data_IF_348739152936
#
_entry.id   IF_348739152936
#
_cell.length_a   1.000
_cell.length_b   1.000
_cell.length_c   1.000
_cell.angle_alpha   90.00
_cell.angle_beta   90.00
_cell.angle_gamma   90.00
#
_symmetry.space_group_name_H-M   'P 1'
#
loop_
_entity.id
_entity.type
_entity.pdbx_description
1 polymer ?
#
# COMPACT_ATOMS: atom_id res chain seq x y z
N UNK A 1 -34.16 -23.68 35.64
CA UNK A 1 -35.16 -24.24 35.68
C UNK A 1 -34.66 -25.52 34.42
N UNK A 2 -35.65 -26.77 34.66
CA UNK A 2 -34.41 -28.13 34.59
C UNK A 2 -34.51 -28.61 32.94
N UNK A 3 -34.04 -30.06 32.50
CA UNK A 3 -34.32 -30.97 33.02
C UNK A 3 -33.38 -32.36 32.39
N UNK A 4 -33.19 -33.17 33.32
CA UNK A 4 -32.76 -34.65 33.12
C UNK A 4 -32.80 -35.46 32.07
N UNK A 5 -31.37 -36.63 32.17
CA UNK A 5 -31.37 -38.10 32.24
C UNK A 5 -31.45 -38.68 30.59
N UNK A 6 -30.67 -39.79 30.52
CA UNK A 6 -31.14 -41.31 30.42
C UNK A 6 -29.64 -41.86 30.90
N UNK A 7 -29.76 -42.60 31.61
CA UNK A 7 -28.66 -44.03 31.69
C UNK A 7 -28.99 -45.32 30.47
N UNK A 8 -28.39 -46.13 29.79
CA UNK A 8 -28.77 -47.25 29.45
C UNK A 8 -26.95 -48.44 29.59
N UNK A 9 -27.80 -49.72 29.90
CA UNK A 9 -27.00 -50.53 30.21
C UNK A 9 -26.46 -51.88 29.82
N UNK A 10 -25.58 -52.11 29.91
CA UNK A 10 -24.95 -54.25 29.17
C UNK A 10 -25.65 -54.68 28.50
N UNK A 11 -24.52 -56.13 27.61
CA UNK A 11 -25.51 -57.54 28.11
C UNK A 11 -24.45 -58.15 28.76
N UNK A 12 -25.52 -59.18 29.00
CA UNK A 12 -24.66 -60.42 29.58
C UNK A 12 -24.31 -61.68 28.83
N UNK A 13 -23.34 -62.47 28.97
CA UNK A 13 -23.68 -64.43 29.02
C UNK A 13 -22.06 -65.16 30.03
N UNK A 14 -22.13 -66.23 30.47
CA UNK A 14 -22.96 -67.34 30.89
C UNK A 14 -22.79 -68.47 31.36
N UNK A 15 -23.14 -68.82 32.17
CA UNK A 15 -23.51 -70.05 33.43
C UNK A 15 -23.18 -71.69 32.48
N UNK A 16 -22.54 -72.23 33.23
CA UNK A 16 -22.38 -73.56 33.06
C UNK A 16 -21.86 -74.44 34.62
N UNK A 17 -22.69 -75.01 35.02
CA UNK A 17 -22.91 -76.50 36.44
C UNK A 17 -22.63 -77.66 35.34
N UNK A 18 -21.64 -77.70 36.41
CA UNK A 18 -21.82 -79.64 36.67
C UNK A 18 -20.83 -80.38 37.40
N UNK A 19 -21.22 -80.76 38.95
CA UNK A 19 -21.89 -81.75 39.24
C UNK A 19 -20.18 -82.88 40.20
N UNK A 20 -20.92 -83.40 41.06
CA UNK A 20 -20.31 -84.46 42.11
C UNK A 20 -19.04 -85.67 41.81
N UNK A 21 -18.54 -85.58 42.66
CA UNK A 21 -18.28 -87.06 43.65
C UNK A 21 -17.33 -86.87 44.60
N UNK A 22 -17.75 -87.32 45.72
CA UNK A 22 -16.24 -88.12 47.01
C UNK A 22 -15.53 -88.94 46.91
N UNK A 23 -14.59 -89.44 47.41
CA UNK A 23 -13.79 -89.87 48.09
C UNK A 23 -12.58 -90.22 48.93
N UNK A 24 -12.77 -90.21 50.21
CA UNK A 24 -11.64 -90.14 50.92
C UNK A 24 -10.72 -90.84 51.35
N UNK A 25 -9.10 -90.12 51.98
CA UNK A 25 -8.42 -90.72 52.84
C UNK A 25 -7.01 -90.50 52.49
N UNK A 26 -6.18 -89.75 53.57
CA UNK A 26 -4.83 -89.91 53.57
C UNK A 26 -4.47 -88.37 54.43
N UNK A 27 -3.90 -88.05 55.52
CA UNK A 27 -3.22 -87.35 56.11
C UNK A 27 -2.03 -87.10 56.17
N UNK A 28 -0.65 -86.63 56.04
CA UNK A 28 0.29 -86.72 56.10
C UNK A 28 0.78 -85.00 55.93
N UNK A 29 1.23 -84.67 57.17
CA UNK A 29 1.64 -83.15 56.69
C UNK A 29 3.21 -82.75 56.85
N UNK A 30 2.89 -81.65 56.16
CA UNK A 30 4.41 -81.12 55.74
C UNK A 30 4.84 -79.63 55.95
N UNK A 31 5.62 -79.18 56.33
CA UNK A 31 6.06 -77.71 57.37
C UNK A 31 6.01 -76.68 55.71
N UNK A 32 5.51 -75.72 56.19
CA UNK A 32 5.88 -74.26 55.16
C UNK A 32 7.74 -73.83 54.82
N UNK A 33 7.32 -72.97 53.53
CA UNK A 33 8.53 -72.97 52.92
C UNK A 33 8.35 -71.50 52.17
N UNK A 34 8.24 -70.20 52.68
CA UNK A 34 8.00 -69.16 51.53
C UNK A 34 8.90 -69.30 50.62
N UNK A 35 8.76 -68.43 49.72
CA UNK A 35 9.38 -67.60 48.86
C UNK A 35 8.92 -66.18 48.50
N UNK A 36 8.25 -65.55 49.04
CA UNK A 36 7.20 -64.78 48.78
C UNK A 36 8.22 -63.32 48.43
N UNK A 37 9.75 -63.44 48.73
CA UNK A 37 10.82 -62.31 48.60
C UNK A 37 10.81 -62.21 46.66
N UNK A 38 11.36 -63.35 46.44
CA UNK A 38 11.80 -63.37 45.20
C UNK A 38 10.84 -62.96 44.22
N UNK A 39 9.74 -63.44 43.72
CA UNK A 39 8.61 -63.27 43.01
C UNK A 39 8.75 -61.55 43.47
N UNK A 40 8.27 -61.05 44.58
CA UNK A 40 7.90 -59.59 44.48
C UNK A 40 9.61 -58.65 43.67
N UNK A 41 10.53 -59.08 43.99
CA UNK A 41 11.61 -58.49 43.12
C UNK A 41 11.38 -58.44 41.32
N UNK A 42 11.27 -59.42 41.16
CA UNK A 42 10.96 -59.50 39.84
C UNK A 42 9.54 -58.88 39.06
N UNK A 43 8.42 -58.47 40.00
CA UNK A 43 7.56 -57.69 40.00
C UNK A 43 7.76 -56.31 39.83
N UNK A 44 8.04 -56.07 40.91
CA UNK A 44 8.76 -54.84 40.71
C UNK A 44 9.71 -54.05 39.64
N UNK A 45 10.67 -54.96 39.16
CA UNK A 45 11.05 -54.64 38.32
C UNK A 45 10.80 -54.43 36.85
N UNK A 46 9.37 -55.24 36.75
CA UNK A 46 8.59 -55.50 35.21
C UNK A 46 7.39 -54.07 35.31
N UNK A 47 7.56 -53.33 36.97
CA UNK A 47 6.51 -51.95 37.13
C UNK A 47 7.72 -50.88 36.49
N UNK A 48 8.94 -51.06 37.08
CA UNK A 48 9.42 -50.30 36.68
C UNK A 48 9.65 -49.64 35.42
N UNK A 49 10.25 -51.50 34.62
CA UNK A 49 10.45 -51.25 32.99
C UNK A 49 9.11 -50.87 32.46
N UNK A 50 7.77 -51.19 32.73
CA UNK A 50 6.34 -50.44 32.02
C UNK A 50 6.51 -48.74 32.53
N UNK A 51 6.94 -48.25 33.80
CA UNK A 51 7.22 -46.44 33.98
C UNK A 51 8.21 -46.11 33.38
N UNK A 52 9.04 -46.89 33.39
CA UNK A 52 10.34 -46.52 32.45
C UNK A 52 9.79 -45.87 31.52
N UNK A 53 9.34 -47.17 29.96
CA UNK A 53 8.56 -47.10 28.83
C UNK A 53 7.85 -46.24 28.28
N UNK A 54 6.97 -45.52 29.32
CA UNK A 54 5.58 -44.85 29.60
C UNK A 54 6.54 -43.16 29.41
N UNK A 55 7.52 -43.21 30.09
CA UNK A 55 8.21 -41.91 30.63
C UNK A 55 8.78 -41.54 29.02
N UNK A 56 9.75 -42.61 29.01
CA UNK A 56 10.44 -42.37 27.60
C UNK A 56 9.94 -42.22 26.36
N UNK A 57 8.24 -43.20 26.30
CA UNK A 57 7.09 -42.73 24.76
C UNK A 57 6.88 -41.20 25.63
N UNK A 58 6.35 -40.78 26.69
CA UNK A 58 5.76 -39.54 26.83
C UNK A 58 6.62 -38.29 26.32
N UNK A 59 8.07 -38.38 26.56
CA UNK A 59 9.29 -37.69 26.45
C UNK A 59 9.80 -37.37 24.94
N UNK A 60 9.44 -38.28 23.66
CA UNK A 60 9.86 -38.48 22.86
C UNK A 60 8.86 -38.06 22.24
N UNK A 61 7.25 -38.41 22.36
CA UNK A 61 6.01 -37.25 21.86
C UNK A 61 6.20 -36.39 21.89
N UNK A 62 6.35 -35.85 23.25
CA UNK A 62 6.55 -34.04 23.32
C UNK A 62 7.60 -33.29 22.69
N UNK A 63 8.62 -34.16 22.76
CA UNK A 63 9.79 -33.73 21.64
C UNK A 63 9.35 -33.61 20.57
N UNK A 64 8.78 -34.55 20.16
CA UNK A 64 8.33 -34.24 18.23
C UNK A 64 7.73 -32.85 18.24
N UNK A 65 6.29 -33.02 19.64
CA UNK A 65 5.11 -31.60 19.48
C UNK A 65 5.99 -30.50 19.26
N UNK A 66 7.01 -30.68 20.27
CA UNK A 66 8.10 -29.34 20.43
C UNK A 66 8.87 -29.02 19.23
N UNK A 67 9.14 -29.70 18.42
CA UNK A 67 9.74 -29.46 17.60
C UNK A 67 8.90 -29.06 16.64
N UNK A 68 7.63 -30.07 15.94
CA UNK A 68 6.73 -29.55 14.98
C UNK A 68 6.30 -28.17 15.56
N UNK A 69 5.86 -27.61 16.71
CA UNK A 69 5.80 -26.06 16.79
C UNK A 69 6.53 -25.13 16.62
N UNK A 70 8.10 -25.26 16.92
CA UNK A 70 9.03 -24.81 16.27
C UNK A 70 9.24 -24.80 14.98
N UNK A 71 9.12 -25.99 13.97
CA UNK A 71 8.96 -25.48 12.84
C UNK A 71 8.06 -24.97 12.36
N UNK A 72 6.83 -24.88 12.66
CA UNK A 72 5.72 -24.03 12.50
C UNK A 72 5.53 -22.94 12.72
N UNK A 73 6.46 -22.64 14.25
CA UNK A 73 6.62 -20.79 14.24
C UNK A 73 7.97 -20.32 13.71
N UNK A 74 8.75 -20.95 13.59
CA UNK A 74 9.79 -20.49 12.35
C UNK A 74 9.36 -20.29 10.72
N UNK A 75 8.81 -21.25 10.22
CA UNK A 75 8.35 -20.96 8.88
C UNK A 75 7.46 -19.91 8.92
N UNK A 76 6.96 -19.44 10.26
CA UNK A 76 5.16 -18.24 10.66
C UNK A 76 6.38 -17.26 10.32
N UNK A 77 7.20 -16.90 10.96
CA UNK A 77 8.23 -15.63 11.12
C UNK A 77 8.66 -15.60 10.12
N UNK A 78 9.35 -16.41 8.93
CA UNK A 78 10.30 -16.59 7.88
C UNK A 78 8.95 -16.13 6.63
N UNK A 79 8.27 -16.58 6.87
CA UNK A 79 7.01 -16.13 5.76
C UNK A 79 6.67 -14.23 6.43
N UNK A 80 6.22 -14.38 7.28
CA UNK A 80 6.30 -12.49 7.76
C UNK A 80 6.91 -12.14 7.64
N UNK A 81 8.55 -12.44 7.38
CA UNK A 81 9.75 -11.58 6.67
C UNK A 81 9.66 -11.58 5.61
N UNK A 82 9.59 -12.24 4.61
CA UNK A 82 9.43 -12.25 3.52
C UNK A 82 8.29 -11.21 3.09
N UNK A 83 7.22 -11.76 3.65
CA UNK A 83 6.28 -10.48 3.06
C UNK A 83 6.39 -9.47 3.18
N UNK A 84 7.11 -8.67 4.23
CA UNK A 84 7.40 -7.26 4.73
C UNK A 84 8.35 -7.38 3.47
N UNK A 85 9.59 -7.66 3.63
CA UNK A 85 10.40 -7.72 2.28
C UNK A 85 10.23 -7.28 1.20
N UNK A 86 8.95 -8.20 0.71
CA UNK A 86 8.50 -7.74 -0.34
C UNK A 86 7.54 -6.58 -1.13
N UNK A 87 6.59 -6.85 0.57
CA UNK A 87 6.19 -5.17 0.05
C UNK A 87 6.87 -4.03 -0.15
N UNK A 88 7.83 -4.27 0.87
CA UNK A 88 8.40 -2.97 0.16
C UNK A 88 9.44 -3.16 -0.90
N UNK A 89 10.00 -3.58 -1.76
CA UNK A 89 10.30 -4.12 -3.07
C UNK A 89 9.45 -3.26 -3.47
N UNK A 90 8.06 -3.82 -3.28
CA UNK A 90 6.89 -3.74 -4.45
C UNK A 90 6.32 -2.11 -4.25
N UNK A 91 6.29 -1.60 -3.15
CA UNK A 91 6.45 -0.15 -3.07
C UNK A 91 8.03 0.78 -3.34
N UNK A 92 8.99 0.67 -3.73
CA UNK A 92 10.06 1.22 -4.05
C UNK A 92 9.70 1.05 -5.65
N UNK A 93 8.96 0.17 -6.49
CA UNK A 93 8.84 0.20 -7.65
C UNK A 93 7.84 0.71 -8.17
N UNK A 94 6.70 0.76 -7.61
CA UNK A 94 5.92 2.25 -7.20
C UNK A 94 5.75 3.29 -7.49
N UNK A 95 7.10 3.75 -6.62
CA UNK A 95 7.75 4.76 -6.40
C UNK A 95 8.33 5.51 -7.47
N UNK A 96 9.11 4.41 -8.19
CA UNK A 96 9.68 4.57 -9.12
C UNK A 96 8.66 4.55 -10.49
N UNK A 97 7.53 4.12 -10.83
CA UNK A 97 6.60 3.78 -12.06
C UNK A 97 5.91 5.02 -11.85
N UNK A 98 5.78 5.89 -10.79
CA UNK A 98 5.23 7.12 -10.56
C UNK A 98 5.92 7.83 -11.34
N UNK A 99 7.43 7.99 -11.98
CA UNK A 99 7.63 8.99 -12.92
C UNK A 99 8.64 8.43 -13.94
N UNK A 100 8.40 7.07 -14.09
CA UNK A 100 9.41 6.57 -15.06
C UNK A 100 8.23 5.42 -16.07
N UNK A 101 8.94 5.00 -17.08
CA UNK A 101 8.22 4.02 -18.39
C UNK A 101 8.46 2.82 -16.74
N UNK A 102 7.97 1.43 -17.80
CA UNK A 102 8.30 0.16 -17.21
C UNK A 102 9.38 -0.60 -17.19
N UNK A 103 10.22 -0.09 -19.05
CA UNK A 103 11.70 -0.50 -19.23
C UNK A 103 12.67 0.47 -18.49
N UNK A 104 12.49 2.28 -17.90
CA UNK A 104 13.43 2.77 -17.30
C UNK A 104 13.26 2.34 -15.27
N UNK A 105 12.21 1.53 -15.40
CA UNK A 105 11.98 1.44 -13.72
C UNK A 105 12.56 -0.11 -13.85
N UNK A 106 12.82 -1.07 -14.64
CA UNK A 106 13.49 -2.25 -14.43
C UNK A 106 15.15 -1.81 -14.85
N UNK A 107 15.89 -1.01 -15.23
CA UNK A 107 17.43 -0.33 -15.22
C UNK A 107 17.57 -0.14 -13.92
N UNK A 108 16.46 0.50 -12.93
CA UNK A 108 16.88 0.78 -12.33
C UNK A 108 16.80 0.24 -10.63
N UNK A 109 16.50 -1.03 -10.42
CA UNK A 109 15.87 -1.77 -9.44
C UNK A 109 16.79 -2.94 -9.85
N UNK A 110 17.66 -3.53 -8.60
CA UNK A 110 18.38 -4.38 -8.43
C UNK A 110 17.76 -5.79 -8.76
N UNK A 111 17.99 -6.59 -9.61
CA UNK A 111 17.16 -7.85 -10.07
C UNK A 111 18.06 -9.04 -9.64
N UNK A 112 19.13 -9.02 -8.44
CA UNK A 112 20.05 -10.07 -8.49
C UNK A 112 19.46 -11.06 -7.52
N UNK A 113 18.24 -10.89 -7.05
CA UNK A 113 17.58 -12.23 -5.95
C UNK A 113 16.33 -12.30 -6.50
N UNK A 114 15.59 -11.81 -7.66
CA UNK A 114 14.37 -12.13 -8.10
C UNK A 114 13.86 -11.68 -9.41
N UNK A 115 13.55 -12.18 -9.96
CA UNK A 115 12.46 -12.10 -11.49
C UNK A 115 11.63 -10.90 -11.44
N UNK A 116 11.74 -9.45 -11.63
CA UNK A 116 10.78 -9.07 -11.87
C UNK A 116 9.69 -8.76 -13.39
N UNK A 117 8.53 -8.70 -13.33
CA UNK A 117 7.94 -8.30 -14.91
C UNK A 117 6.87 -7.56 -14.29
N UNK A 118 6.80 -6.56 -14.84
CA UNK A 118 6.16 -5.49 -15.41
C UNK A 118 5.32 -4.93 -16.68
N UNK A 119 4.31 -5.25 -16.28
CA UNK A 119 3.41 -4.99 -17.19
C UNK A 119 2.70 -3.85 -17.38
N UNK A 120 2.59 -3.02 -18.56
CA UNK A 120 1.96 -1.73 -18.68
C UNK A 120 0.79 -1.55 -19.53
N UNK A 121 -0.60 -1.26 -18.80
CA UNK A 121 -1.51 -0.88 -20.21
C UNK A 121 -1.68 0.99 -19.92
N UNK A 122 -2.35 1.40 -20.99
CA UNK A 122 -2.39 2.41 -20.77
C UNK A 122 -4.33 1.94 -20.99
N UNK A 123 -4.83 3.44 -20.14
CA UNK A 123 -6.59 3.56 -19.84
C UNK A 123 -6.61 5.12 -20.40
N UNK A 124 -7.86 5.50 -20.53
CA UNK A 124 -8.53 6.45 -20.99
C UNK A 124 -9.44 6.71 -20.01
N UNK A 125 -9.54 7.70 -19.01
CA UNK A 125 -10.48 8.17 -18.09
C UNK A 125 -11.58 9.12 -19.02
N UNK A 126 -12.20 9.75 -18.11
CA UNK A 126 -13.44 10.90 -18.35
C UNK A 126 -12.25 11.83 -19.43
N UNK A 127 -12.78 13.14 -20.08
CA UNK A 127 -12.70 13.86 -21.07
C UNK A 127 -11.30 13.51 -21.54
N UNK A 128 -10.84 11.91 -21.66
CA UNK A 128 -9.96 12.00 -22.77
C UNK A 128 -8.30 11.80 -21.47
N UNK A 129 -8.39 12.02 -19.79
CA UNK A 129 -8.02 12.10 -19.24
C UNK A 129 -6.83 10.29 -19.49
N UNK A 130 -5.27 11.14 -19.37
CA UNK A 130 -4.34 9.68 -19.93
C UNK A 130 -4.11 8.82 -18.21
N UNK A 131 -4.30 7.72 -18.21
CA UNK A 131 -3.88 6.85 -17.07
C UNK A 131 -3.19 5.81 -17.44
N UNK A 132 -2.41 4.97 -16.25
CA UNK A 132 -1.83 3.66 -16.41
C UNK A 132 -1.72 2.65 -15.81
N UNK A 133 -2.11 1.47 -16.32
CA UNK A 133 -2.57 0.46 -14.98
C UNK A 133 -0.56 -0.12 -15.27
N UNK A 134 -0.37 -0.39 -13.86
CA UNK A 134 0.82 -1.46 -13.93
C UNK A 134 0.34 -2.70 -13.03
N UNK A 135 0.69 -4.16 -13.93
CA UNK A 135 0.89 -5.15 -13.11
C UNK A 135 2.20 -5.34 -13.02
N UNK A 136 2.56 -5.70 -11.24
CA UNK A 136 4.54 -5.85 -10.95
C UNK A 136 3.95 -7.08 -10.51
N UNK A 137 4.87 -8.43 -11.10
CA UNK A 137 5.19 -9.36 -10.57
C UNK A 137 6.91 -9.70 -10.33
N UNK A 138 6.78 -10.47 -8.92
CA UNK A 138 8.31 -10.82 -8.48
C UNK A 138 7.87 -11.94 -8.04
N UNK A 139 9.33 -12.64 -8.74
CA UNK A 139 9.19 -14.42 -8.80
C UNK A 139 10.74 -14.39 -8.23
N UNK A 140 10.66 -14.98 -6.89
CA UNK A 140 11.98 -15.38 -6.03
C UNK A 140 12.07 -16.40 -6.43
N UNK A 141 13.87 -16.88 -7.03
CA UNK A 141 14.85 -18.24 -7.44
C UNK A 141 14.63 -18.99 -6.02
N UNK A 142 14.56 -19.00 -4.93
CA UNK A 142 14.78 -19.71 -4.04
C UNK A 142 13.45 -20.17 -3.78
N UNK A 143 11.90 -19.22 -3.55
CA UNK A 143 10.66 -19.40 -3.07
C UNK A 143 9.56 -20.12 -3.54
N UNK A 144 10.32 -20.46 -5.34
CA UNK A 144 8.90 -20.41 -6.10
C UNK A 144 7.53 -19.73 -5.67
N UNK A 145 7.57 -18.87 -5.00
CA UNK A 145 6.74 -17.88 -5.08
C UNK A 145 6.14 -16.73 -5.61
N UNK A 146 5.00 -16.05 -6.09
CA UNK A 146 5.20 -15.16 -7.07
C UNK A 146 4.15 -13.83 -6.67
N UNK A 147 4.64 -13.30 -6.03
CA UNK A 147 3.59 -11.90 -5.86
C UNK A 147 3.44 -11.18 -6.85
N UNK A 148 2.11 -10.84 -6.91
CA UNK A 148 1.20 -9.51 -7.80
C UNK A 148 1.53 -8.49 -6.81
N UNK A 149 1.17 -7.75 -7.62
CA UNK A 149 0.62 -6.58 -7.33
C UNK A 149 -0.08 -5.14 -8.92
N UNK A 150 -0.87 -4.81 -8.39
CA UNK A 150 -1.25 -3.77 -9.17
C UNK A 150 -1.47 -2.49 -8.92
N UNK A 151 -0.85 -1.26 -9.92
CA UNK A 151 -1.34 -0.10 -9.68
C UNK A 151 -1.40 0.75 -10.40
N UNK A 152 -2.34 1.99 -10.47
CA UNK A 152 -2.79 2.43 -10.88
C UNK A 152 -2.00 4.10 -10.81
N UNK A 153 -1.44 4.68 -11.81
CA UNK A 153 -1.13 5.96 -12.45
C UNK A 153 -1.82 7.18 -12.98
N UNK A 154 -2.19 8.45 -12.00
CA UNK A 154 -2.88 9.07 -12.58
C UNK A 154 -2.43 10.77 -12.28
N UNK A 155 -2.32 11.59 -12.88
CA UNK A 155 -2.35 12.92 -12.81
C UNK A 155 -2.92 13.37 -11.19
N UNK A 156 -2.35 14.41 -10.81
CA UNK A 156 -2.61 15.09 -9.38
C UNK A 156 -3.48 16.63 -9.77
N UNK A 157 -3.53 16.63 -11.02
CA UNK A 157 -4.46 17.85 -11.76
C UNK A 157 -5.63 16.89 -12.30
N UNK A 158 -6.70 16.39 -11.59
CA UNK A 158 -7.76 15.83 -12.52
C UNK A 158 -8.62 16.01 -13.29
N UNK A 159 -8.85 17.22 -13.05
CA UNK A 159 -9.80 18.31 -14.12
C UNK A 159 -9.13 19.07 -14.74
N UNK A 160 -9.18 19.12 -16.22
CA UNK A 160 -9.22 21.05 -16.95
C UNK A 160 -9.87 21.41 -16.62
N UNK A 161 -10.00 23.31 -16.63
CA UNK A 161 -10.78 23.92 -17.00
C UNK A 161 -11.13 24.07 -18.22
N UNK A 162 -13.05 23.64 -18.34
CA UNK A 162 -13.61 23.73 -19.66
C UNK A 162 -13.09 25.22 -20.50
N UNK A 163 -13.73 25.45 -21.81
CA UNK A 163 -13.86 26.81 -22.33
C UNK A 163 -14.34 28.13 -21.28
N UNK A 164 -15.32 27.72 -21.01
CA UNK A 164 -16.41 28.70 -20.00
C UNK A 164 -15.37 28.99 -18.43
N UNK A 165 -14.80 27.90 -17.86
CA UNK A 165 -14.12 28.63 -17.10
C UNK A 165 -12.50 28.97 -16.95
N UNK A 166 -12.17 28.43 -18.29
CA UNK A 166 -10.78 29.06 -18.58
C UNK A 166 -10.73 30.82 -18.02
N UNK A 167 -10.09 31.40 -17.51
CA UNK A 167 -10.20 32.58 -16.64
C UNK A 167 -11.21 33.13 -15.72
N UNK A 168 -11.97 32.21 -15.17
CA UNK A 168 -12.83 32.98 -14.32
C UNK A 168 -13.13 32.38 -12.83
N UNK A 169 -13.66 32.26 -11.60
CA UNK A 169 -13.52 31.76 -10.38
C UNK A 169 -14.65 30.99 -10.09
N UNK A 170 -14.40 29.81 -8.61
CA UNK A 170 -15.72 28.92 -8.79
C UNK A 170 -15.12 28.16 -7.48
N UNK A 171 -15.49 28.68 -6.46
CA UNK A 171 -15.65 28.27 -5.10
C UNK A 171 -15.63 26.83 -4.76
N UNK A 172 -16.03 25.86 -5.89
CA UNK A 172 -15.55 24.22 -5.42
C UNK A 172 -14.00 24.16 -6.57
N UNK A 173 -13.23 25.02 -6.91
CA UNK A 173 -11.97 25.03 -7.49
C UNK A 173 -11.43 23.61 -7.38
N UNK A 174 -10.85 23.50 -6.21
CA UNK A 174 -9.86 22.57 -5.60
C UNK A 174 -10.43 21.11 -5.56
N UNK A 175 -11.59 21.12 -5.81
CA UNK A 175 -12.29 20.16 -5.56
C UNK A 175 -12.73 19.21 -6.95
N UNK A 176 -13.23 20.13 -7.94
CA UNK A 176 -13.16 19.63 -9.58
C UNK A 176 -11.47 19.79 -9.94
N UNK A 177 -10.93 20.35 -10.12
CA UNK A 177 -9.08 20.40 -10.11
C UNK A 177 -8.08 18.94 -9.30
N UNK A 178 -8.55 19.24 -8.16
CA UNK A 178 -7.50 18.18 -7.20
C UNK A 178 -8.63 16.93 -6.81
N UNK A 179 -9.69 17.12 -6.33
CA UNK A 179 -10.69 15.71 -5.77
C UNK A 179 -10.03 16.73 -4.28
N UNK A 180 -9.99 17.39 -4.00
CA UNK A 180 -9.61 18.07 -2.44
C UNK A 180 -10.46 19.64 -1.87
N UNK A 181 -10.70 19.39 -0.48
CA UNK A 181 -10.99 20.99 -0.30
C UNK A 181 -9.60 21.94 -0.66
N UNK A 182 -9.80 22.80 -0.02
CA UNK A 182 -9.29 23.89 0.48
C UNK A 182 -7.63 23.83 1.31
N UNK A 183 -8.93 23.54 2.41
CA UNK A 183 -8.14 22.93 3.70
C UNK A 183 -7.30 21.89 3.81
N UNK A 184 -7.49 20.94 3.02
CA UNK A 184 -6.94 19.90 2.76
C UNK A 184 -5.83 19.76 1.70
N UNK A 185 -5.63 20.82 0.88
CA UNK A 185 -4.93 20.62 -0.11
C UNK A 185 -3.33 21.44 -0.04
N UNK A 186 -2.39 21.04 0.11
CA UNK A 186 -1.06 21.50 0.26
C UNK A 186 -0.04 21.50 -0.73
N UNK A 187 1.10 22.40 -0.83
CA UNK A 187 2.43 21.51 -1.47
C UNK A 187 2.60 20.36 -1.63
N UNK A 188 2.17 19.21 -0.44
CA UNK A 188 2.74 18.18 -0.21
C UNK A 188 2.02 17.48 -1.43
N UNK A 189 0.66 17.79 -1.42
CA UNK A 189 -0.23 16.93 -2.76
C UNK A 189 0.43 16.53 -3.52
N UNK A 190 1.32 17.77 -4.10
CA UNK A 190 2.05 17.36 -5.42
C UNK A 190 3.86 16.84 -4.93
N UNK A 191 4.27 15.61 -6.00
CA UNK A 191 5.07 14.96 -5.17
C UNK A 191 6.44 15.71 -5.56
N UNK A 192 6.06 16.82 -6.61
CA UNK A 192 7.40 17.40 -7.09
C UNK A 192 7.76 19.00 -7.54
N UNK A 193 6.85 19.46 -6.31
CA UNK A 193 6.33 21.07 -6.56
C UNK A 193 7.68 21.66 -5.43
N UNK A 194 7.58 22.64 -5.93
CA UNK A 194 8.71 23.59 -5.29
C UNK A 194 7.45 24.76 -4.29
N UNK A 195 7.76 24.74 -3.08
CA UNK A 195 7.11 25.80 -2.43
C UNK A 195 8.13 27.02 -1.60
N UNK A 196 7.39 27.90 -1.82
CA UNK A 196 8.09 29.26 -1.44
C UNK A 196 6.77 30.17 -0.90
N UNK A 197 7.51 31.27 -0.55
CA UNK A 197 6.55 32.33 -0.13
C UNK A 197 6.65 33.81 -1.17
N UNK A 198 7.13 33.35 -1.95
CA UNK A 198 7.59 34.50 -3.00
C UNK A 198 7.81 33.92 -4.63
N UNK A 199 8.13 34.88 -5.88
CA UNK A 199 8.63 34.28 -6.86
C UNK A 199 10.07 34.70 -6.97
N UNK A 200 10.74 34.88 -5.88
CA UNK A 200 12.38 35.08 -6.12
C UNK A 200 12.99 33.69 -6.35
N UNK A 201 13.65 34.04 -7.44
CA UNK A 201 14.99 32.93 -7.28
C UNK A 201 14.09 31.66 -7.91
N UNK A 202 13.19 31.64 -8.67
CA UNK A 202 12.12 30.28 -8.97
C UNK A 202 13.38 29.18 -9.70
N UNK A 203 13.57 28.04 -9.07
CA UNK A 203 14.56 26.86 -9.70
C UNK A 203 13.80 26.51 -10.92
N UNK A 204 14.07 26.07 -11.51
CA UNK A 204 13.81 25.06 -13.04
C UNK A 204 12.75 23.96 -12.30
N UNK A 205 10.84 24.32 -12.58
CA UNK A 205 10.56 23.34 -11.87
C UNK A 205 8.85 23.06 -13.01
N UNK A 206 8.13 22.34 -12.77
CA UNK A 206 6.83 22.25 -13.98
C UNK A 206 5.87 22.75 -12.76
N UNK A 207 5.91 22.80 -11.17
CA UNK A 207 4.91 23.07 -9.97
C UNK A 207 5.20 24.13 -8.81
N UNK A 208 5.39 25.58 -9.09
CA UNK A 208 5.32 26.04 -8.01
C UNK A 208 3.77 26.56 -7.09
N UNK A 209 4.35 26.47 -5.76
CA UNK A 209 3.30 26.60 -4.86
C UNK A 209 3.69 27.91 -3.64
N UNK A 210 3.63 29.04 -4.25
CA UNK A 210 3.87 30.31 -3.19
C UNK A 210 2.84 30.71 -2.47
N UNK A 211 2.88 30.42 -1.25
CA UNK A 211 2.53 31.30 -0.33
C UNK A 211 2.40 32.48 0.32
N UNK A 212 1.75 33.75 -0.37
CA UNK A 212 2.04 34.91 -0.08
C UNK A 212 2.35 35.59 -1.93
N UNK A 213 2.98 36.93 -1.76
CA UNK A 213 2.45 37.79 -3.11
C UNK A 213 3.37 36.86 -4.22
N UNK A 214 3.53 37.09 -5.23
CA UNK A 214 4.28 36.59 -6.58
C UNK A 214 4.47 37.45 -7.44
N UNK A 215 5.57 38.11 -7.64
CA UNK A 215 5.88 38.94 -8.85
C UNK A 215 6.53 38.39 -9.94
N UNK A 216 6.20 37.77 -11.28
CA UNK A 216 7.46 36.73 -12.57
C UNK A 216 7.44 37.88 -13.30
N UNK A 217 8.63 37.51 -13.27
CA UNK A 217 9.03 38.30 -15.11
C UNK A 217 9.64 36.84 -15.94
N UNK A 218 10.15 37.28 -17.05
CA UNK A 218 10.50 36.12 -18.25
C UNK A 218 11.66 35.45 -17.85
N UNK A 219 12.53 36.19 -16.80
CA UNK A 219 13.94 35.13 -16.62
C UNK A 219 13.51 34.34 -15.10
N UNK A 220 12.47 34.14 -14.48
CA UNK A 220 12.21 33.44 -13.21
C UNK A 220 10.87 32.17 -14.10
N UNK A 221 10.72 32.16 -15.08
CA UNK A 221 10.02 31.30 -16.00
C UNK A 221 10.50 30.80 -17.71
N UNK A 222 12.48 31.33 -17.53
CA UNK A 222 12.52 30.72 -18.82
C UNK A 222 13.04 29.67 -19.76
N UNK A 223 12.47 28.63 -18.30
CA UNK A 223 12.51 26.99 -18.32
C UNK A 223 11.01 26.74 -18.99
N UNK A 224 10.20 27.40 -19.15
CA UNK A 224 8.76 27.14 -19.88
C UNK A 224 8.71 27.43 -20.61
N UNK A 225 7.97 26.45 -21.65
CA UNK A 225 7.21 26.64 -23.27
C UNK A 225 6.02 25.86 -22.99
N UNK A 226 5.31 25.52 -24.26
CA UNK A 226 4.08 25.24 -24.27
C UNK A 226 4.19 23.29 -24.48
N UNK A 227 5.30 22.91 -24.05
CA UNK A 227 5.67 21.25 -23.95
C UNK A 227 5.72 21.02 -22.63
N UNK A 228 6.11 22.27 -22.00
CA UNK A 228 7.09 22.25 -20.50
C UNK A 228 6.17 23.62 -19.94
N UNK A 229 5.04 22.99 -19.68
CA UNK A 229 4.35 24.43 -19.33
C UNK A 229 4.25 23.98 -17.41
N UNK A 230 4.07 25.15 -17.09
CA UNK A 230 4.05 25.19 -15.11
C UNK A 230 2.52 25.22 -14.69
N UNK A 231 2.32 24.48 -13.68
CA UNK A 231 1.55 25.18 -12.63
C UNK A 231 1.79 26.14 -12.21
N UNK A 232 1.44 26.99 -11.24
CA UNK A 232 1.58 28.08 -10.59
C UNK A 232 0.47 28.13 -9.88
N UNK A 233 0.45 27.58 -8.45
CA UNK A 233 -0.51 27.76 -7.35
C UNK A 233 -0.07 28.93 -6.64
N UNK A 234 -0.86 30.40 -6.38
CA UNK A 234 -1.09 31.37 -5.50
C UNK A 234 -1.74 31.32 -4.04
N UNK A 235 -1.10 31.15 -3.14
CA UNK A 235 -2.01 31.03 -1.59
C UNK A 235 -2.27 32.36 -1.13
N UNK A 236 -3.37 33.02 -1.08
CA UNK A 236 -3.21 34.20 0.21
C UNK A 236 -2.60 35.24 -0.37
N UNK A 237 -2.29 35.44 -1.56
CA UNK A 237 -1.71 36.43 -2.43
C UNK A 237 -1.83 37.24 -3.65
N UNK A 238 -0.93 38.15 -3.81
CA UNK A 238 -1.19 38.95 -5.46
C UNK A 238 -0.24 38.41 -6.33
N UNK A 239 -0.56 38.37 -7.27
CA UNK A 239 0.44 37.86 -8.73
C UNK A 239 0.48 39.32 -9.94
N UNK A 240 1.67 39.06 -9.46
CA UNK A 240 1.85 40.36 -11.05
C UNK A 240 2.99 39.92 -11.94
N UNK A 241 1.92 39.37 -13.63
CA UNK A 241 3.24 39.06 -14.55
C UNK A 241 3.63 40.43 -14.98
N UNK A 242 4.87 40.69 -14.95
CA UNK A 242 5.30 42.01 -15.59
C UNK A 242 5.61 41.82 -17.02
N UNK A 243 5.92 43.17 -17.84
CA UNK A 243 6.46 43.10 -19.01
C UNK A 243 6.68 42.14 -20.02
N UNK A 244 6.82 41.11 -21.04
CA UNK A 244 7.71 40.34 -21.80
C UNK A 244 7.18 39.21 -21.32
N UNK A 245 6.58 38.82 -20.02
CA UNK A 245 6.27 37.84 -19.28
C UNK A 245 5.55 36.77 -20.10
N UNK A 246 5.50 35.57 -20.47
CA UNK A 246 5.06 34.74 -21.28
C UNK A 246 4.85 33.60 -20.63
N UNK A 247 3.92 33.37 -19.99
CA UNK A 247 3.34 32.42 -18.74
C UNK A 247 2.38 31.40 -19.91
N UNK A 248 3.34 30.29 -20.09
CA UNK A 248 2.26 28.91 -20.73
C UNK A 248 2.05 28.01 -19.40
N UNK A 249 0.97 27.44 -19.35
CA UNK A 249 0.17 26.84 -18.51
C UNK A 249 -1.10 27.08 -17.59
N UNK A 250 -1.09 26.74 -16.32
CA UNK A 250 -2.06 27.07 -15.29
C UNK A 250 -1.80 27.67 -14.24
N UNK A 251 -2.31 28.98 -13.83
CA UNK A 251 -2.49 29.42 -13.03
C UNK A 251 -3.45 29.31 -11.69
N UNK A 252 -3.32 28.90 -10.54
CA UNK A 252 -4.32 28.88 -9.56
C UNK A 252 -4.11 29.79 -8.35
N UNK A 253 -5.21 30.56 -8.42
CA UNK A 253 -4.88 31.18 -7.36
C UNK A 253 -6.30 31.15 -6.04
N UNK A 254 -5.56 30.73 -4.95
CA UNK A 254 -6.45 30.25 -3.83
C UNK A 254 -6.21 31.64 -2.56
N UNK A 255 -7.55 31.39 -2.40
CA UNK A 255 -7.89 32.58 -1.07
C UNK A 255 -8.10 31.35 -0.38
N UNK A 256 -7.77 31.43 1.13
CA UNK A 256 -8.57 30.77 2.55
C UNK A 256 -9.49 31.79 3.40
N UNK A 257 -9.13 32.86 2.94
CA UNK A 257 -10.08 33.96 3.93
C UNK A 257 -11.06 34.63 2.38
N UNK A 258 -12.03 35.54 3.43
CA UNK A 258 -12.45 36.41 2.66
C UNK A 258 -12.12 37.70 1.53
N UNK A 259 -10.67 37.38 1.81
CA UNK A 259 -9.94 38.94 0.87
C UNK A 259 -9.82 38.54 -0.22
N UNK A 260 -9.95 39.69 -1.44
CA UNK A 260 -9.78 39.71 -2.61
C UNK A 260 -8.58 39.86 -2.90
N UNK A 261 -7.99 39.08 -3.25
CA UNK A 261 -6.21 39.31 -4.35
C UNK A 261 -6.49 39.72 -5.37
N UNK A 262 -5.63 40.33 -6.09
CA UNK A 262 -4.86 41.26 -7.37
C UNK A 262 -4.41 39.80 -8.43
N UNK A 263 -4.80 40.26 -9.18
CA UNK A 263 -3.91 39.31 -10.44
C UNK A 263 -4.09 40.40 -11.70
N UNK A 264 -2.86 41.13 -11.65
CA UNK A 264 -2.16 41.85 -12.73
C UNK A 264 -1.41 41.48 -13.65
N UNK A 265 -1.74 41.98 -15.05
CA UNK A 265 -0.84 41.16 -16.21
C UNK A 265 -0.54 42.11 -17.27
N UNK A 266 0.39 42.93 -17.08
CA UNK A 266 1.40 43.91 -17.27
C UNK A 266 0.70 43.69 -19.07
N UNK A 267 1.09 45.24 -19.73
CA UNK A 267 0.95 44.99 -21.08
C UNK A 267 2.10 44.61 -21.80
N UNK A 268 1.78 43.85 -22.75
CA UNK A 268 2.99 42.75 -23.81
C UNK A 268 3.06 41.46 -23.00
N UNK A 269 2.81 40.95 -21.26
CA UNK A 269 2.43 40.22 -20.55
C UNK A 269 1.93 38.86 -21.80
N UNK A 270 1.98 37.86 -21.54
CA UNK A 270 0.74 37.36 -21.91
C UNK A 270 0.52 35.76 -20.76
N UNK A 271 -0.54 35.25 -20.98
CA UNK A 271 -1.17 34.13 -20.59
C UNK A 271 -1.55 33.02 -21.86
N UNK A 272 -0.52 31.95 -22.18
CA UNK A 272 -0.93 30.75 -23.19
C UNK A 272 -1.98 29.37 -22.27
N UNK A 273 -3.18 29.32 -22.07
CA UNK A 273 -3.15 28.23 -21.15
C UNK A 273 -4.52 29.10 -20.35
N UNK A 274 -4.43 29.46 -18.79
CA UNK A 274 -5.70 29.33 -17.99
C UNK A 274 -5.29 30.01 -16.82
N UNK A 275 -5.88 30.79 -16.37
CA UNK A 275 -5.55 31.17 -14.89
C UNK A 275 -7.55 31.09 -14.63
N UNK A 276 -7.07 30.53 -12.68
CA UNK A 276 -8.50 30.16 -12.23
C UNK A 276 -8.64 30.33 -10.57
N UNK A 277 -9.36 30.95 -10.17
CA UNK A 277 -9.67 31.08 -8.57
C UNK A 277 -10.36 30.76 -7.99
N UNK A 278 -10.69 30.29 -6.52
CA UNK A 278 -10.94 29.91 -5.85
C UNK A 278 -12.62 31.08 -5.35
N UNK A 279 -11.82 32.12 -4.96
CA UNK A 279 -12.44 33.35 -4.79
C UNK A 279 -12.84 34.49 -6.32
N UNK A 280 -13.41 35.57 -6.60
CA UNK A 280 -13.32 36.29 -7.05
C UNK A 280 -11.82 37.24 -7.32
N UNK A 281 -11.25 37.57 -8.31
CA UNK A 281 -10.05 38.61 -7.78
C UNK A 281 -10.84 39.99 -8.64
N UNK A 282 -9.70 40.67 -8.30
CA UNK A 282 -9.57 42.50 -8.47
C UNK A 282 -8.43 42.11 -9.87
N UNK A 283 -8.73 42.07 -11.22
CA UNK A 283 -8.03 41.44 -11.79
C UNK A 283 -7.96 42.91 -13.36
N UNK A 284 -6.57 43.48 -13.58
CA UNK A 284 -6.49 44.04 -14.28
C UNK A 284 -5.37 43.19 -15.28
N UNK A 285 -6.03 43.23 -16.28
CA UNK A 285 -5.73 42.65 -17.87
C UNK A 285 -5.15 43.03 -18.62
N UNK A 286 -4.43 43.83 -18.57
CA UNK A 286 -3.34 45.26 -19.88
C UNK A 286 -2.89 43.92 -20.94
N UNK A 287 -2.60 42.83 -20.82
CA UNK A 287 -1.61 41.83 -21.70
C UNK A 287 -2.53 40.54 -22.42
N UNK A 288 -2.25 40.00 -23.05
CA UNK A 288 -3.00 39.08 -24.09
C UNK A 288 -3.07 37.99 -23.41
N UNK A 289 -4.97 37.16 -22.83
CA UNK A 289 -4.55 36.10 -22.35
C UNK A 289 -5.10 34.91 -23.53
N UNK A 290 -4.80 33.97 -23.74
CA UNK A 290 -5.11 32.96 -25.35
C UNK A 290 -5.17 31.64 -24.04
N UNK A 291 -6.74 31.42 -24.54
CA UNK A 291 -6.99 30.25 -23.89
C UNK A 291 -6.54 28.73 -24.42
N UNK A 292 -5.62 27.92 -24.09
CA UNK A 292 -5.46 26.50 -24.63
C UNK A 292 -4.95 25.68 -23.99
N UNK A 293 -6.21 24.56 -24.32
CA UNK A 293 -6.35 23.26 -23.91
C UNK A 293 -5.26 22.08 -24.33
N UNK A 294 -4.49 22.63 -25.44
CA UNK A 294 -3.36 21.73 -25.36
C UNK A 294 -2.09 22.21 -24.47
N UNK A 295 -2.08 23.23 -24.22
CA UNK A 295 -0.99 23.48 -23.35
C UNK A 295 -1.47 22.92 -22.02
N UNK A 296 -2.81 22.81 -21.32
CA UNK A 296 -3.36 22.39 -20.07
C UNK A 296 -3.25 20.65 -20.31
N UNK A 297 -3.50 20.12 -21.57
CA UNK A 297 -3.07 18.52 -21.67
C UNK A 297 -1.68 17.97 -21.66
N UNK A 298 -0.88 18.84 -22.30
CA UNK A 298 0.52 18.69 -22.04
C UNK A 298 1.40 18.94 -20.37
N UNK A 299 0.43 20.05 -19.81
CA UNK A 299 0.56 20.44 -18.15
C UNK A 299 0.37 19.02 -17.18
N UNK A 300 -1.70 18.11 -17.53
CA UNK A 300 -1.66 17.29 -17.07
C UNK A 300 -0.87 16.10 -17.65
N UNK A 301 -0.31 15.70 -18.19
CA UNK A 301 0.26 14.61 -18.61
C UNK A 301 1.77 14.29 -18.30
N UNK A 302 2.42 15.65 -17.82
CA UNK A 302 3.85 15.39 -17.14
C UNK A 302 3.75 14.79 -16.13
N UNK A 303 4.99 14.32 -15.83
CA UNK A 303 5.09 13.04 -14.74
C UNK A 303 5.77 13.71 -13.55
N UNK A 304 5.67 15.29 -13.23
CA UNK A 304 5.70 15.90 -11.69
C UNK A 304 4.37 15.78 -11.40
N UNK A 305 3.32 15.95 -12.04
CA UNK A 305 2.03 15.65 -11.64
C UNK A 305 1.50 14.15 -11.39
N UNK A 306 2.29 12.99 -11.75
CA UNK A 306 2.02 11.91 -11.48
C UNK A 306 1.81 11.59 -10.52
N UNK A 307 0.86 10.95 -10.17
CA UNK A 307 0.45 9.75 -8.58
C UNK A 307 0.41 8.47 -8.83
N UNK A 308 0.49 7.69 -8.00
CA UNK A 308 0.89 6.28 -8.06
C UNK A 308 -0.11 5.89 -6.67
N UNK A 309 -1.05 4.92 -6.85
CA UNK A 309 -1.58 4.61 -5.86
C UNK A 309 -1.62 2.60 -6.22
N UNK A 310 -1.89 2.33 -5.02
CA UNK A 310 -2.25 0.45 -5.07
C UNK A 310 -3.88 0.15 -5.37
N UNK A 311 -3.95 -0.67 -6.33
CA UNK A 311 -5.59 -1.30 -6.23
C UNK A 311 -6.14 -2.25 -4.90
N UNK A 312 -6.55 -1.93 -4.43
CA UNK A 312 -6.68 -2.49 -3.45
C UNK A 312 -7.20 -3.43 -3.69
N UNK A 313 -6.80 -5.02 -2.46
CA UNK A 313 -7.12 -6.14 -2.94
C UNK A 313 -6.49 -6.83 -4.18
N UNK A 314 -5.72 -5.68 -5.26
CA UNK A 314 -4.86 -6.73 -6.65
C UNK A 314 -3.75 -7.48 -5.75
N UNK A 315 -3.26 -7.42 -4.59
CA UNK A 315 -1.78 -8.36 -3.76
C UNK A 315 -2.32 -9.79 -3.58
N UNK A 316 -1.72 -10.88 -4.25
CA UNK A 316 -1.43 -11.74 -4.18
C UNK A 316 -0.62 -12.74 -3.89
N UNK A 317 -0.17 -13.58 -3.61
CA UNK A 317 0.73 -15.02 -4.17
C UNK A 317 0.89 -15.98 -4.13
N UNK A 318 0.83 -16.55 -5.54
CA UNK A 318 1.01 -17.48 -6.32
C UNK A 318 1.93 -18.86 -5.67
N UNK A 319 1.67 -19.82 -5.27
CA UNK A 319 2.72 -20.75 -5.18
C UNK A 319 2.85 -22.01 -6.55
#
# INVERSE_FOLDING_TARGET
>A
MPTTNTEMQWPQRGNRKTEFKTSHVGVVPTRPTEPLRFQQGIAVLGIVAILLSAITFSAISTSQQVQQFYTIEKTKRDTEKAHVTHMQQVKEIAKLLRSHSASQTLNRIDTSNATILIEQTDLVGEEQQSLQHFEVRISQDESNTIYTAKFLRYPSLLRLPTSNQQFSWDNQLTEWLFNRSIEHLSATYFPQSVAKQDCVDLPPASIFWIEGDCQLDNEDIAHSDENQPLMLLIVDGDLTLHADTQFHGLIVMLSTTSYTHTLHVSPEASIKGAYVSNHPLNASLDGSLTPSTTVLKNLQSHTTLAKIIPIPGSWYSNN
#
